data_IF_143010795105
#
_entry.id   IF_143010795105
#
_cell.length_a   1.000
_cell.length_b   1.000
_cell.length_c   1.000
_cell.angle_alpha   90.00
_cell.angle_beta   90.00
_cell.angle_gamma   90.00
#
_symmetry.space_group_name_H-M   'P 1'
#
loop_
_entity.id
_entity.type
_entity.pdbx_description
1 polymer ?
#
# COMPACT_ATOMS: atom_id res chain seq x y z
N UNK A 1 11.50 -2.81 -28.74
CA UNK A 1 10.34 -1.87 -27.93
C UNK A 1 10.19 -3.23 -26.58
N UNK A 2 10.75 -2.36 -25.47
CA UNK A 2 10.40 -2.73 -24.28
C UNK A 2 8.83 -3.00 -23.96
N UNK A 3 7.95 -3.81 -23.49
CA UNK A 3 6.66 -3.81 -23.71
C UNK A 3 6.28 -2.23 -22.71
N UNK A 4 5.34 -1.67 -22.65
CA UNK A 4 4.91 -0.41 -21.79
C UNK A 4 3.49 -1.46 -20.96
N UNK A 5 4.59 -1.52 -19.54
CA UNK A 5 3.93 -1.88 -18.51
C UNK A 5 3.53 -1.02 -17.10
N UNK A 6 2.46 -1.16 -17.07
CA UNK A 6 1.65 -0.23 -15.85
C UNK A 6 2.45 -0.55 -14.57
N UNK A 7 2.68 0.65 -13.89
CA UNK A 7 2.98 0.50 -13.01
C UNK A 7 2.01 -0.91 -12.27
N UNK A 8 2.53 -1.48 -10.86
CA UNK A 8 1.65 -2.71 -10.49
C UNK A 8 0.64 -1.83 -9.00
N UNK A 9 1.44 -0.51 -8.77
CA UNK A 9 0.31 -0.01 -7.86
C UNK A 9 0.05 1.84 -8.23
N UNK A 10 -0.27 1.76 -8.16
CA UNK A 10 -0.28 3.92 -8.02
C UNK A 10 -1.27 4.53 -7.14
N UNK A 11 -0.92 5.54 -6.52
CA UNK A 11 -1.73 6.47 -5.71
C UNK A 11 -2.97 7.32 -6.35
N UNK A 12 -4.00 7.43 -6.04
CA UNK A 12 -4.73 8.85 -6.87
C UNK A 12 -5.28 9.49 -5.05
N UNK A 13 -4.06 10.82 -5.42
CA UNK A 13 -4.19 11.96 -3.98
C UNK A 13 -4.83 12.19 -3.96
N UNK A 14 -6.22 12.41 -2.66
CA UNK A 14 -7.35 12.87 -2.56
C UNK A 14 -6.82 14.40 -1.41
N UNK A 15 -5.83 14.25 -0.73
CA UNK A 15 -5.50 14.72 0.18
C UNK A 15 -4.06 14.83 0.67
N UNK A 16 -3.19 15.82 0.61
CA UNK A 16 -1.78 16.11 1.27
C UNK A 16 -0.71 15.49 0.42
N UNK A 17 0.31 14.53 0.85
CA UNK A 17 1.73 14.23 -0.08
C UNK A 17 1.83 12.97 0.19
N UNK A 18 1.30 11.88 0.10
CA UNK A 18 0.89 10.07 -0.31
C UNK A 18 2.00 9.71 -0.93
N UNK A 19 3.15 9.15 -0.86
CA UNK A 19 4.20 8.62 -1.79
C UNK A 19 4.55 6.91 -1.44
N UNK A 20 4.57 6.83 -2.74
CA UNK A 20 5.19 5.43 -2.79
C UNK A 20 6.86 5.23 -2.64
N UNK A 21 7.25 4.91 -1.94
CA UNK A 21 8.85 4.25 -0.87
C UNK A 21 9.17 3.72 -2.28
N UNK A 22 8.91 2.41 -2.27
CA UNK A 22 9.34 1.35 -3.05
C UNK A 22 8.35 0.40 -3.07
N UNK A 23 8.57 -0.51 -4.30
CA UNK A 23 7.63 -1.66 -4.61
C UNK A 23 8.36 -3.11 -4.75
N UNK A 24 8.07 -4.01 -3.88
CA UNK A 24 8.82 -5.05 -4.12
C UNK A 24 7.85 -6.27 -4.05
N UNK A 25 8.43 -8.18 -4.01
CA UNK A 25 8.08 -9.15 -4.02
C UNK A 25 8.35 -9.17 -2.47
N UNK A 26 7.19 -9.77 -1.86
CA UNK A 26 7.44 -10.92 -0.09
C UNK A 26 8.85 -11.03 -0.03
N UNK A 27 9.30 -11.37 1.02
CA UNK A 27 10.89 -12.05 1.24
C UNK A 27 10.46 -13.41 1.49
N UNK A 28 9.13 -13.88 1.63
CA UNK A 28 8.97 -15.02 1.77
C UNK A 28 8.75 -16.19 0.72
N UNK A 29 8.78 -15.41 -0.52
CA UNK A 29 8.51 -16.29 -1.96
C UNK A 29 7.27 -16.74 -2.20
N UNK A 30 6.48 -16.08 -1.41
CA UNK A 30 5.06 -16.11 -1.85
C UNK A 30 4.56 -15.38 -3.29
N UNK A 31 5.64 -15.17 -3.75
CA UNK A 31 4.73 -14.07 -4.86
C UNK A 31 3.95 -12.83 -4.82
N UNK A 32 3.41 -12.58 -3.17
CA UNK A 32 2.94 -11.15 -3.23
C UNK A 32 3.93 -9.85 -3.44
N UNK A 33 3.07 -8.78 -3.27
CA UNK A 33 3.80 -7.35 -3.61
C UNK A 33 3.31 -6.86 -2.26
N UNK A 34 4.88 -6.09 -1.60
CA UNK A 34 4.86 -5.89 -0.78
C UNK A 34 4.98 -4.17 -1.44
N UNK A 35 4.51 -2.69 -0.71
CA UNK A 35 4.54 -1.41 -0.75
C UNK A 35 4.54 -0.93 0.26
N UNK A 36 5.49 0.13 0.48
CA UNK A 36 6.04 1.50 1.30
C UNK A 36 5.40 2.31 1.01
N UNK A 37 4.62 2.78 1.87
CA UNK A 37 3.96 4.05 1.59
C UNK A 37 4.86 5.00 2.60
N UNK A 38 4.63 6.46 2.37
CA UNK A 38 4.80 7.49 3.79
C UNK A 38 4.12 8.70 3.21
N UNK A 39 4.03 9.64 4.23
CA UNK A 39 3.31 10.69 3.66
C UNK A 39 4.38 11.84 4.41
N UNK A 40 4.71 12.71 3.20
CA UNK A 40 6.20 13.52 2.54
C UNK A 40 5.94 14.86 3.40
N UNK A 41 5.10 15.41 3.35
CA UNK A 41 4.84 16.70 4.05
C UNK A 41 4.85 17.23 5.64
N UNK A 42 4.30 16.21 6.28
CA UNK A 42 4.03 16.54 7.30
C UNK A 42 2.85 17.01 7.63
N UNK A 43 2.13 16.06 7.04
CA UNK A 43 0.23 16.60 7.28
C UNK A 43 -0.11 15.64 6.72
N UNK A 44 -1.45 15.62 7.25
CA UNK A 44 -2.06 14.26 6.98
C UNK A 44 -2.18 14.26 5.45
N UNK A 45 -2.53 13.05 5.29
CA UNK A 45 -2.92 12.66 3.62
C UNK A 45 -3.66 11.55 3.47
N UNK A 46 -4.84 11.54 2.62
CA UNK A 46 -5.94 10.73 1.83
C UNK A 46 -5.36 10.30 0.45
N UNK A 47 -5.14 8.86 -0.03
CA UNK A 47 -5.48 8.30 -1.05
C UNK A 47 -6.28 7.31 -1.42
N UNK A 48 -6.71 7.06 -2.57
CA UNK A 48 -7.26 5.96 -3.07
C UNK A 48 -6.04 4.99 -3.93
N UNK A 49 -6.01 3.60 -3.35
CA UNK A 49 -4.76 2.84 -4.25
C UNK A 49 -5.80 2.29 -5.26
N UNK A 50 -4.82 2.09 -6.37
CA UNK A 50 -5.22 1.49 -7.63
C UNK A 50 -4.29 0.32 -7.91
N UNK A 51 -4.57 -0.29 -8.39
CA UNK A 51 -3.57 -2.05 -9.46
C UNK A 51 -3.58 -2.09 -10.90
N UNK A 52 -2.58 -2.38 -11.02
CA UNK A 52 -2.63 -2.50 -12.44
C UNK A 52 -3.11 -3.85 -13.15
N UNK A 53 -3.69 -3.79 -14.42
CA UNK A 53 -4.02 -4.91 -14.58
C UNK A 53 -4.13 -6.77 -14.30
N UNK A 54 -2.73 -6.51 -13.95
CA UNK A 54 -2.05 -7.89 -13.96
C UNK A 54 -2.49 -8.36 -12.51
N UNK A 55 -3.10 -7.45 -11.58
CA UNK A 55 -3.34 -7.84 -10.21
C UNK A 55 -4.72 -7.42 -9.71
N UNK A 56 -5.93 -7.29 -11.02
CA UNK A 56 -7.07 -7.71 -10.69
C UNK A 56 -7.48 -8.76 -9.75
N UNK A 57 -8.09 -8.45 -9.01
CA UNK A 57 -9.10 -8.38 -8.03
C UNK A 57 -8.21 -9.53 -6.61
N UNK A 58 -7.28 -8.79 -6.58
CA UNK A 58 -5.80 -8.85 -5.23
C UNK A 58 -6.25 -8.53 -4.35
N UNK A 59 -6.33 -8.53 -3.25
CA UNK A 59 -6.17 -8.21 -1.82
C UNK A 59 -5.60 -7.23 -1.33
N UNK A 60 -5.68 -6.06 -0.40
CA UNK A 60 -4.60 -5.65 0.32
C UNK A 60 -4.58 -5.66 1.59
N UNK A 61 -3.78 -5.99 2.48
CA UNK A 61 -3.52 -5.95 4.23
C UNK A 61 -2.46 -5.16 4.68
N UNK A 62 -2.04 -4.56 5.35
CA UNK A 62 -1.66 -3.76 6.03
C UNK A 62 -0.51 -4.92 7.05
N UNK A 63 0.89 -4.26 6.65
CA UNK A 63 1.81 -5.79 7.35
C UNK A 63 2.71 -4.43 8.66
N UNK A 64 3.61 -4.93 9.28
CA UNK A 64 4.50 -4.22 9.78
C UNK A 64 5.70 -4.08 9.05
N UNK A 65 6.87 -3.21 9.43
CA UNK A 65 7.81 -3.37 8.46
C UNK A 65 8.52 -4.22 8.03
N UNK A 66 8.56 -5.11 8.64
CA UNK A 66 9.31 -6.60 8.69
C UNK A 66 7.93 -8.05 7.54
N UNK A 67 7.09 -7.07 7.03
CA UNK A 67 6.17 -8.03 6.45
C UNK A 67 5.11 -8.79 7.48
N UNK A 68 5.10 -9.13 8.71
CA UNK A 68 4.22 -9.81 9.33
C UNK A 68 3.02 -8.73 9.56
N UNK A 69 1.88 -9.83 10.21
CA UNK A 69 0.75 -9.18 10.36
C UNK A 69 0.72 -8.82 11.89
N UNK A 70 1.40 -9.03 12.76
CA UNK A 70 2.00 -8.09 14.01
C UNK A 70 1.44 -7.01 13.91
N UNK A 71 0.36 -6.61 14.68
CA UNK A 71 0.15 -4.75 15.12
C UNK A 71 0.17 -4.77 16.63
N UNK A 72 0.83 -3.77 16.92
CA UNK A 72 0.42 -3.12 18.03
C UNK A 72 -0.77 -2.20 18.26
N UNK A 73 -1.06 -2.10 19.58
CA UNK A 73 -2.36 -1.17 19.98
C UNK A 73 -2.18 0.40 19.32
N UNK A 74 -1.02 0.98 19.61
CA UNK A 74 -0.52 2.77 19.32
C UNK A 74 0.30 2.62 18.34
N UNK A 75 0.21 1.17 17.47
CA UNK A 75 0.83 1.87 16.07
C UNK A 75 -0.29 2.10 14.88
N UNK A 76 -0.12 3.20 13.87
CA UNK A 76 -1.08 4.02 13.52
C UNK A 76 -1.15 3.16 12.10
N UNK A 77 -2.37 2.59 11.99
CA UNK A 77 -2.57 2.48 10.40
C UNK A 77 -2.84 3.18 9.55
N UNK A 78 -2.20 3.02 8.17
CA UNK A 78 -2.47 3.75 7.23
C UNK A 78 -4.09 3.45 5.82
N UNK A 79 -3.81 1.79 6.35
CA UNK A 79 -5.21 1.22 5.70
C UNK A 79 -5.88 1.50 6.62
N UNK A 80 -7.41 2.03 5.90
CA UNK A 80 -8.62 2.51 6.48
C UNK A 80 -9.31 0.82 6.21
N UNK A 81 -10.02 0.23 7.13
CA UNK A 81 -10.82 -0.74 7.55
C UNK A 81 -10.23 -2.22 7.12
N UNK A 82 -8.73 -2.41 7.23
CA UNK A 82 -8.18 -3.90 7.13
C UNK A 82 -8.14 -4.69 5.49
N UNK A 83 -8.14 -5.87 5.96
CA UNK A 83 -7.64 -6.70 5.08
C UNK A 83 -9.11 -6.31 3.81
N UNK A 84 -8.95 -6.09 2.54
CA UNK A 84 -9.73 -5.91 1.84
C UNK A 84 -9.16 -5.75 0.12
N UNK A 85 -10.15 -5.74 -1.21
CA UNK A 85 -9.94 -5.22 -2.24
C UNK A 85 -8.83 -4.46 -2.18
N UNK A 86 -7.98 -4.69 -3.23
CA UNK A 86 -6.73 -3.24 -4.14
C UNK A 86 -7.25 -2.32 -4.32
N UNK A 87 -7.80 -2.81 -5.38
CA UNK A 87 -8.46 -1.70 -6.05
C UNK A 87 -9.47 -0.75 -5.82
N UNK A 88 -9.25 0.50 -4.86
CA UNK A 88 -10.33 1.48 -4.56
C UNK A 88 -10.19 0.89 -3.44
N UNK A 89 -8.68 0.57 -2.39
CA UNK A 89 -8.60 0.18 -1.47
C UNK A 89 -8.16 2.08 -0.65
N UNK A 90 -9.08 2.55 0.63
CA UNK A 90 -8.23 4.07 0.82
C UNK A 90 -7.21 4.08 1.97
N UNK A 91 -7.02 4.76 1.58
CA UNK A 91 -5.41 5.29 2.78
C UNK A 91 -5.57 6.69 3.32
N UNK A 92 -5.25 6.12 4.71
CA UNK A 92 -5.24 7.79 5.23
C UNK A 92 -3.92 7.56 6.08
N UNK A 93 -2.54 8.61 6.16
CA UNK A 93 -1.85 8.71 6.84
C UNK A 93 -1.79 9.56 7.82
N UNK A 94 -0.95 9.86 9.05
CA UNK A 94 -0.44 10.78 9.99
C UNK A 94 0.34 11.80 9.64
N UNK A 95 0.88 13.10 9.78
CA UNK A 95 2.32 13.49 9.46
C UNK A 95 3.37 12.30 9.57
N UNK A 96 4.44 12.03 8.29
CA UNK A 96 5.01 11.46 8.29
C UNK A 96 5.45 10.14 8.79
N UNK A 97 3.89 9.59 8.75
CA UNK A 97 4.10 7.83 9.13
C UNK A 97 4.05 7.29 7.83
N UNK A 98 4.72 5.87 8.28
CA UNK A 98 5.00 5.05 7.58
C UNK A 98 4.04 4.18 6.81
N UNK A 99 3.39 3.34 5.98
CA UNK A 99 2.39 2.25 5.96
C UNK A 99 2.79 1.54 5.23
N UNK A 100 3.33 -0.39 5.37
CA UNK A 100 3.43 -1.20 4.49
C UNK A 100 2.69 -2.03 4.37
N UNK A 101 2.13 -1.84 2.86
CA UNK A 101 1.15 -2.96 2.26
C UNK A 101 1.35 -4.17 1.80
N UNK A 102 0.85 -5.07 2.10
CA UNK A 102 1.15 -6.04 1.12
C UNK A 102 -0.09 -6.86 0.63
N UNK A 103 0.25 -7.06 -0.99
CA UNK A 103 -1.20 -7.57 -1.89
C UNK A 103 -0.79 -8.94 -2.09
N UNK A 104 -1.93 -9.49 -2.47
CA UNK A 104 -2.03 -11.12 -2.55
C UNK A 104 -2.97 -11.55 -3.18
N UNK A 105 -3.12 -12.57 -4.10
CA UNK A 105 -4.22 -12.90 -4.86
C UNK A 105 -5.18 -13.13 -4.16
N UNK A 106 -6.46 -13.02 -4.45
CA UNK A 106 -7.80 -13.42 -3.28
C UNK A 106 -8.18 -14.71 -2.84
#
# INVERSE_FOLDING_TARGET
NMPDIAAPITLEPIEGTPVIDWIKLADDGSGDIVARLYEAAGAKAKAMLHVGGTLDGWTVRETNTLEQDESYPDEPAGLIGGKQQAEGAELALNPFQLTTLRLSRA
#
